data_IF_687655817792
#
_entry.id   IF_687655817792
#
_cell.length_a   1.000
_cell.length_b   1.000
_cell.length_c   1.000
_cell.angle_alpha   90.00
_cell.angle_beta   90.00
_cell.angle_gamma   90.00
#
_symmetry.space_group_name_H-M   'P 1'
#
loop_
_entity.id
_entity.type
_entity.pdbx_description
1 polymer ?
#
# COMPACT_ATOMS: atom_id res chain seq x y z
N UNK A 1 -14.59 6.84 14.98
CA UNK A 1 -13.84 5.68 14.39
C UNK A 1 -12.66 6.35 14.05
N UNK A 2 -11.90 5.57 14.26
CA UNK A 2 -10.24 5.60 14.48
C UNK A 2 -9.42 5.01 12.85
N UNK A 3 -9.18 6.15 11.91
CA UNK A 3 -8.57 5.56 10.55
C UNK A 3 -7.45 5.37 10.83
N UNK A 4 -6.29 4.29 10.18
CA UNK A 4 -4.58 4.34 10.15
C UNK A 4 -4.60 3.86 8.83
N UNK A 5 -4.82 5.59 8.18
CA UNK A 5 -4.38 5.30 6.43
C UNK A 5 -2.59 5.07 6.43
N UNK A 6 -2.45 4.07 5.79
CA UNK A 6 -1.19 3.32 5.68
C UNK A 6 -0.38 3.83 4.17
N UNK A 7 0.38 4.37 4.27
CA UNK A 7 1.42 5.28 3.02
C UNK A 7 2.76 4.02 2.91
N UNK A 8 3.00 3.05 3.78
CA UNK A 8 3.56 1.74 3.06
C UNK A 8 3.92 0.88 3.10
N UNK A 9 3.81 -0.48 1.79
CA UNK A 9 3.42 -1.70 2.14
C UNK A 9 3.54 -2.83 3.59
N UNK A 10 5.23 -2.19 3.73
CA UNK A 10 5.19 -2.83 4.95
C UNK A 10 4.50 -2.79 6.34
N UNK A 11 4.15 -1.80 6.52
CA UNK A 11 3.31 -1.31 7.68
C UNK A 11 1.74 -2.42 7.52
N UNK A 12 1.56 -2.63 6.54
CA UNK A 12 0.19 -2.65 6.26
C UNK A 12 0.11 -4.26 7.40
N UNK A 13 1.05 -5.31 7.78
CA UNK A 13 -0.02 -6.10 8.98
C UNK A 13 0.58 -5.72 10.13
N UNK A 14 1.51 -5.04 10.46
CA UNK A 14 1.51 -4.54 11.74
C UNK A 14 0.58 -3.26 12.12
N UNK A 15 -0.08 -2.65 11.41
CA UNK A 15 -1.45 -1.61 11.48
C UNK A 15 -2.07 -2.29 11.63
N UNK A 16 -2.82 -3.59 10.54
CA UNK A 16 -3.79 -4.28 10.75
C UNK A 16 -4.11 -5.27 12.37
N UNK A 17 -2.30 -6.37 12.88
CA UNK A 17 -2.62 -6.58 13.85
C UNK A 17 -2.54 -5.42 15.35
N UNK A 18 -1.80 -4.36 15.01
CA UNK A 18 -1.90 -3.53 16.37
C UNK A 18 -3.85 -3.27 15.93
N UNK A 19 -4.60 -2.83 15.20
CA UNK A 19 -6.18 -2.31 15.04
C UNK A 19 -6.84 -3.52 15.85
N UNK A 20 -6.31 -5.10 15.23
CA UNK A 20 -6.85 -6.26 16.14
C UNK A 20 -6.66 -6.24 17.29
N UNK A 21 -5.73 -6.25 18.09
CA UNK A 21 -4.88 -5.93 19.50
C UNK A 21 -6.06 -4.77 20.36
N UNK A 22 -6.25 -3.66 19.69
CA UNK A 22 -6.76 -2.65 20.47
C UNK A 22 -8.27 -2.30 20.70
N UNK A 23 -8.76 -3.80 19.30
CA UNK A 23 -10.30 -4.02 19.03
C UNK A 23 -10.62 -3.89 20.50
N UNK A 24 -10.61 -4.94 21.45
CA UNK A 24 -11.40 -5.30 22.81
C UNK A 24 -11.32 -4.30 23.49
N UNK A 25 -10.26 -2.98 23.70
CA UNK A 25 -10.13 -2.05 24.75
C UNK A 25 -10.74 -0.88 24.48
N UNK A 26 -11.08 -0.71 23.15
CA UNK A 26 -11.85 0.38 22.45
C UNK A 26 -13.71 0.64 23.17
N UNK A 27 -13.61 2.06 23.20
CA UNK A 27 -14.91 2.07 23.98
C UNK A 27 -16.00 1.97 23.10
N UNK A 28 -17.31 1.38 23.83
CA UNK A 28 -17.84 0.78 22.67
C UNK A 28 -18.88 1.87 21.65
N UNK A 29 -18.93 1.53 20.61
CA UNK A 29 -19.34 2.36 19.51
C UNK A 29 -18.10 2.63 18.63
N UNK A 30 -16.77 2.45 19.26
CA UNK A 30 -15.45 3.01 18.61
C UNK A 30 -14.94 1.54 18.02
N UNK A 31 -14.75 2.01 16.94
CA UNK A 31 -14.06 0.93 16.05
C UNK A 31 -12.85 1.75 15.30
N UNK A 32 -11.62 0.82 15.05
CA UNK A 32 -10.32 1.05 14.33
C UNK A 32 -10.20 0.25 13.28
N UNK A 33 -9.51 0.90 11.81
CA UNK A 33 -10.03 0.48 10.70
C UNK A 33 -8.16 0.71 9.98
N UNK A 34 -7.19 -0.60 9.50
CA UNK A 34 -6.21 -0.25 8.53
C UNK A 34 -6.77 0.29 7.45
N UNK A 35 -6.55 0.93 6.82
CA UNK A 35 -6.77 1.47 5.25
C UNK A 35 -5.04 2.13 4.57
N UNK A 36 -5.03 1.13 3.26
CA UNK A 36 -4.05 1.66 2.55
C UNK A 36 -4.49 2.36 1.55
N UNK A 37 -4.00 3.00 1.12
CA UNK A 37 -4.29 4.41 0.14
C UNK A 37 -4.03 3.86 -1.38
N UNK A 38 -3.95 2.32 -1.61
CA UNK A 38 -4.30 1.53 -3.13
C UNK A 38 -5.59 0.56 -2.44
N UNK A 39 -5.51 0.89 -1.13
CA UNK A 39 -6.90 -0.38 -1.50
C UNK A 39 -8.78 -0.43 -2.15
N UNK A 40 -8.79 1.25 -2.72
CA UNK A 40 -9.87 1.05 -3.29
C UNK A 40 -9.59 0.92 -4.92
N UNK A 41 -8.71 1.22 -5.04
CA UNK A 41 -7.65 1.29 -6.61
C UNK A 41 -8.64 0.13 -7.08
N UNK A 42 -9.05 -0.56 -8.49
CA UNK A 42 -9.37 -1.42 -9.00
C UNK A 42 -8.36 -1.99 -9.47
N UNK A 43 -8.22 -3.50 -10.35
CA UNK A 43 -7.18 -4.31 -10.55
C UNK A 43 -6.55 -3.59 -11.92
N UNK A 44 -7.35 -3.05 -12.66
CA UNK A 44 -7.12 -2.47 -13.84
C UNK A 44 -5.91 -1.09 -13.72
N UNK A 45 -6.76 -0.26 -12.61
CA UNK A 45 -5.73 0.61 -12.00
C UNK A 45 -4.60 0.75 -11.24
N UNK A 46 -5.01 -0.50 -10.35
CA UNK A 46 -3.24 -0.92 -10.15
C UNK A 46 -1.88 -2.01 -11.12
N UNK A 47 -3.01 -2.57 -11.84
CA UNK A 47 -1.98 -2.56 -13.00
C UNK A 47 -1.41 -2.17 -14.01
N UNK A 48 -2.12 -0.61 -14.51
CA UNK A 48 -1.47 0.50 -14.88
C UNK A 48 -0.28 1.15 -14.08
N UNK A 49 -0.47 1.16 -12.64
CA UNK A 49 0.42 2.14 -11.80
C UNK A 49 1.67 1.25 -11.02
N UNK A 50 0.70 0.18 -11.02
CA UNK A 50 1.67 -0.78 -9.73
C UNK A 50 1.54 -2.20 -10.15
N UNK A 51 2.20 -2.91 -9.42
CA UNK A 51 2.21 -4.30 -9.83
C UNK A 51 4.12 -4.89 -10.35
N UNK A 52 4.28 -6.18 -10.60
CA UNK A 52 5.61 -6.38 -11.02
C UNK A 52 6.13 -6.43 -12.11
N UNK A 53 5.43 -5.73 -13.24
CA UNK A 53 5.72 -5.28 -14.53
C UNK A 53 6.00 -4.05 -14.61
N UNK A 54 5.76 -3.42 -13.56
CA UNK A 54 5.43 -2.10 -13.76
C UNK A 54 6.83 -1.38 -12.53
N UNK A 55 6.62 -1.87 -11.45
CA UNK A 55 7.90 -2.15 -10.31
C UNK A 55 7.10 -2.05 -9.11
N UNK A 56 7.45 -2.23 -8.00
CA UNK A 56 7.08 -2.18 -6.58
C UNK A 56 7.64 -1.29 -5.70
N UNK A 57 8.75 -0.68 -6.09
CA UNK A 57 9.55 0.36 -5.04
C UNK A 57 10.47 1.29 -5.90
N UNK A 58 10.16 2.85 -5.29
CA UNK A 58 10.91 3.25 -6.40
C UNK A 58 11.07 3.83 -7.29
N UNK A 59 9.59 2.52 -8.06
CA UNK A 59 8.95 2.74 -9.13
C UNK A 59 8.43 3.92 -9.89
N UNK A 60 8.39 4.27 -10.94
CA UNK A 60 7.52 5.32 -11.81
C UNK A 60 6.36 6.09 -10.99
N UNK A 61 5.16 5.21 -10.29
CA UNK A 61 4.78 5.83 -10.00
C UNK A 61 4.95 6.75 -8.45
N UNK A 62 5.21 5.51 -7.57
CA UNK A 62 6.14 6.80 -6.29
C UNK A 62 7.04 7.94 -6.43
N UNK A 63 8.11 7.39 -7.45
CA UNK A 63 8.71 8.54 -7.87
C UNK A 63 8.00 9.82 -8.39
N UNK A 64 6.90 9.41 -9.37
CA UNK A 64 6.25 10.69 -9.93
C UNK A 64 5.57 11.49 -8.98
N UNK A 65 5.00 10.76 -7.67
CA UNK A 65 3.81 11.17 -6.58
C UNK A 65 5.43 12.18 -5.63
N UNK A 66 6.93 12.11 -5.40
CA UNK A 66 7.67 12.81 -4.87
C UNK A 66 7.71 13.93 -5.98
N UNK A 67 7.70 13.66 -6.98
CA UNK A 67 8.10 14.97 -8.26
C UNK A 67 7.09 15.89 -8.17
N UNK A 68 5.60 15.35 -8.18
CA UNK A 68 4.40 16.38 -7.68
C UNK A 68 4.35 17.09 -6.45
N UNK A 69 4.85 15.99 -5.50
CA UNK A 69 4.58 17.13 -3.90
C UNK A 69 5.91 18.30 -3.63
N UNK A 70 7.44 17.80 -4.38
CA UNK A 70 8.67 18.66 -4.27
C UNK A 70 9.41 18.46 -5.20
N UNK A 71 9.78 18.88 -6.42
CA UNK A 71 10.88 17.87 -7.08
C UNK A 71 12.09 18.04 -6.59
N UNK A 72 12.33 18.76 -5.43
CA UNK A 72 13.91 18.73 -4.97
C UNK A 72 14.62 17.48 -4.10
N UNK A 73 13.15 16.63 -3.96
CA UNK A 73 12.97 15.18 -3.44
C UNK A 73 13.89 13.86 -4.22
N UNK A 74 14.11 14.76 -5.32
CA UNK A 74 13.93 13.12 -6.23
C UNK A 74 15.64 13.78 -7.03
N UNK A 75 16.70 12.93 -7.01
CA UNK A 75 17.57 13.01 -7.69
C UNK A 75 17.24 12.57 -9.36
N UNK A 76 17.28 13.11 -10.20
CA UNK A 76 16.57 12.74 -11.44
C UNK A 76 17.57 12.14 -12.11
N UNK A 77 19.05 12.34 -11.99
CA UNK A 77 20.16 12.07 -12.66
C UNK A 77 20.47 10.40 -11.95
N UNK A 78 20.09 10.06 -10.91
CA UNK A 78 20.14 8.48 -10.15
C UNK A 78 18.74 7.64 -10.38
N UNK A 79 17.95 8.03 -11.12
CA UNK A 79 16.77 7.58 -11.50
C UNK A 79 17.37 6.27 -12.53
N UNK A 80 16.94 4.95 -12.17
CA UNK A 80 17.13 4.22 -13.12
C UNK A 80 16.12 2.59 -13.83
N UNK A 81 16.55 1.98 -14.16
CA UNK A 81 14.79 0.46 -14.36
C UNK A 81 16.09 -0.40 -13.59
N UNK A 82 15.84 -0.86 -12.13
CA UNK A 82 15.83 -2.61 -12.15
C UNK A 82 14.85 -3.43 -11.53
N UNK A 83 15.12 -4.35 -12.32
CA UNK A 83 14.71 -5.60 -11.61
C UNK A 83 15.03 -6.59 -10.77
N UNK A 84 14.53 -7.07 -9.68
CA UNK A 84 14.90 -8.31 -9.41
C UNK A 84 15.29 -9.31 -9.90
N UNK A 85 16.13 -10.40 -9.83
CA UNK A 85 16.26 -11.79 -10.60
C UNK A 85 15.30 -13.07 -10.43
N UNK A 86 14.16 -12.24 -10.32
CA UNK A 86 13.20 -13.58 -10.13
C UNK A 86 13.16 -14.06 -11.76
N UNK A 87 12.83 -15.42 -11.80
CA UNK A 87 12.29 -16.12 -12.81
C UNK A 87 10.62 -15.64 -13.06
N UNK A 88 10.39 -14.81 -14.13
CA UNK A 88 8.87 -14.58 -14.41
C UNK A 88 8.19 -15.51 -14.39
N UNK A 89 8.72 -16.54 -14.94
CA UNK A 89 7.74 -17.82 -14.84
C UNK A 89 7.45 -19.00 -14.04
N UNK A 90 8.11 -18.21 -12.52
CA UNK A 90 8.00 -19.27 -11.76
C UNK A 90 7.20 -18.76 -10.21
N UNK A 91 6.58 -17.71 -10.59
CA UNK A 91 5.62 -17.64 -9.59
C UNK A 91 4.30 -17.18 -10.37
N UNK A 92 3.57 -18.58 -10.14
CA UNK A 92 2.06 -18.25 -10.21
C UNK A 92 1.31 -17.97 -9.07
N UNK A 93 1.22 -17.39 -8.04
CA UNK A 93 0.78 -17.29 -6.95
C UNK A 93 1.79 -15.92 -6.35
N UNK A 94 2.05 -14.88 -7.09
CA UNK A 94 2.95 -14.05 -6.60
C UNK A 94 2.55 -13.68 -5.62
N UNK A 95 1.05 -12.87 -5.35
CA UNK A 95 0.74 -12.64 -3.98
C UNK A 95 1.40 -12.94 -2.84
N UNK A 96 1.11 -13.96 -2.57
CA UNK A 96 1.62 -15.01 -1.53
C UNK A 96 3.18 -15.46 -1.49
N UNK A 97 3.83 -15.79 -2.55
CA UNK A 97 5.20 -15.99 -2.67
C UNK A 97 5.76 -14.55 -2.14
N UNK A 98 5.72 -13.28 -3.08
CA UNK A 98 6.35 -12.03 -2.64
C UNK A 98 6.39 -12.08 -1.05
N UNK A 99 4.81 -12.33 -0.59
CA UNK A 99 4.60 -11.78 1.12
C UNK A 99 5.90 -13.02 1.69
N UNK A 100 5.69 -13.86 1.06
CA UNK A 100 6.92 -15.13 2.09
C UNK A 100 8.10 -14.58 1.62
N UNK A 101 8.81 -13.96 0.94
CA UNK A 101 9.97 -13.76 0.43
C UNK A 101 10.26 -12.30 0.95
N UNK A 102 9.56 -11.24 0.75
CA UNK A 102 9.41 -10.19 1.54
C UNK A 102 10.02 -10.21 2.54
N UNK A 103 8.99 -10.56 3.65
CA UNK A 103 8.95 -11.06 5.08
C UNK A 103 10.15 -11.79 5.47
N UNK A 104 10.57 -12.28 4.90
CA UNK A 104 11.27 -13.58 5.53
C UNK A 104 13.29 -12.91 4.89
N UNK A 105 13.34 -12.12 4.03
CA UNK A 105 14.37 -11.64 4.23
C UNK A 105 14.94 -10.39 4.77
N UNK A 106 16.07 -10.01 5.30
CA UNK A 106 16.44 -8.86 5.87
C UNK A 106 16.89 -7.77 4.73
N UNK A 107 16.13 -6.65 5.15
CA UNK A 107 16.69 -5.62 4.09
C UNK A 107 15.65 -5.02 3.01
N UNK A 108 14.77 -6.17 3.09
CA UNK A 108 13.31 -5.85 2.21
C UNK A 108 13.94 -5.77 0.81
N UNK A 109 13.32 -4.65 -0.17
CA UNK A 109 13.94 -4.26 -1.91
C UNK A 109 15.29 -4.67 -1.60
N UNK A 110 15.93 -3.74 -0.70
CA UNK A 110 17.98 -4.29 -1.39
C UNK A 110 18.23 -5.20 -1.06
N UNK A 111 17.48 -6.72 -0.68
CA UNK A 111 18.29 -7.72 -0.84
C UNK A 111 18.02 -8.17 -2.31
N UNK A 112 16.40 -7.52 -2.91
CA UNK A 112 15.89 -7.86 -4.09
C UNK A 112 17.10 -7.11 -5.52
N UNK A 113 17.19 -5.72 -4.87
CA UNK A 113 18.13 -4.73 -6.10
C UNK A 113 19.20 -4.25 -5.49
N UNK A 114 19.95 -4.15 -6.11
CA UNK A 114 21.18 -3.23 -5.66
C UNK A 114 20.93 -1.69 -5.03
N UNK A 115 20.50 -0.88 -6.13
CA UNK A 115 20.07 0.36 -5.92
C UNK A 115 18.54 0.60 -5.42
N UNK A 116 17.92 -0.44 -4.79
CA UNK A 116 16.64 -0.37 -4.10
C UNK A 116 15.74 0.24 -4.88
N UNK A 117 16.01 0.46 -6.62
CA UNK A 117 14.37 0.75 -6.94
C UNK A 117 14.29 -0.76 -7.97
N UNK A 118 13.07 -1.35 -7.46
CA UNK A 118 11.95 -2.60 -8.77
C UNK A 118 11.13 -1.86 -9.39
N UNK A 119 11.42 -1.53 -10.24
CA UNK A 119 11.05 -1.11 -11.75
C UNK A 119 11.71 -0.08 -12.38
N UNK A 120 10.89 0.36 -13.11
CA UNK A 120 11.15 1.66 -13.96
C UNK A 120 11.07 3.23 -13.08
N UNK A 121 11.68 3.68 -12.96
CA UNK A 121 11.65 5.42 -12.38
C UNK A 121 12.30 6.36 -13.55
N UNK A 122 12.55 5.95 -14.54
CA UNK A 122 12.91 7.28 -15.41
C UNK A 122 11.90 7.59 -16.24
N UNK A 123 10.81 7.01 -16.07
CA UNK A 123 9.73 7.66 -16.60
C UNK A 123 8.47 8.54 -16.33
N UNK A 124 9.44 8.75 -15.12
CA UNK A 124 8.53 9.51 -13.80
C UNK A 124 8.30 10.87 -14.17
N UNK A 125 7.31 11.86 -14.01
CA UNK A 125 6.78 12.94 -14.39
C UNK A 125 5.94 13.53 -13.35
N UNK A 126 5.92 14.75 -12.50
CA UNK A 126 5.03 15.62 -11.35
C UNK A 126 4.14 15.23 -12.13
N UNK A 127 3.15 15.41 -13.54
CA UNK A 127 1.81 15.41 -14.08
C UNK A 127 1.39 13.90 -13.93
N UNK A 128 2.32 12.73 -14.28
CA UNK A 128 1.65 11.72 -13.95
C UNK A 128 1.90 11.64 -11.93
N UNK A 129 2.49 11.95 -11.35
CA UNK A 129 2.19 11.88 -9.81
C UNK A 129 0.80 12.65 -9.49
N UNK A 130 0.64 13.68 -9.73
CA UNK A 130 -0.63 14.63 -9.68
C UNK A 130 -1.90 13.69 -10.17
N UNK A 131 -1.73 12.87 -11.48
CA UNK A 131 -3.10 12.03 -11.44
C UNK A 131 -3.11 10.83 -10.59
N UNK A 132 -1.98 10.64 -9.98
CA UNK A 132 -2.31 8.97 -9.18
C UNK A 132 -2.49 9.68 -7.74
N UNK A 133 -1.53 11.00 -7.31
CA UNK A 133 -2.48 10.96 -6.16
C UNK A 133 -3.99 11.11 -5.92
N UNK A 134 -4.57 11.86 -6.77
CA UNK A 134 -5.83 11.91 -7.17
C UNK A 134 -6.54 10.91 -7.49
N UNK A 135 -6.56 10.18 -7.60
CA UNK A 135 -6.95 8.78 -8.27
C UNK A 135 -7.07 7.66 -6.84
N UNK A 136 -5.71 7.86 -6.02
CA UNK A 136 -5.37 7.48 -4.57
C UNK A 136 -6.37 7.77 -3.74
N UNK A 137 -6.27 9.79 -3.88
CA UNK A 137 -7.64 10.10 -3.33
C UNK A 137 -9.28 9.68 -3.15
N UNK A 138 -9.35 9.39 -4.57
CA UNK A 138 -10.51 9.13 -4.96
C UNK A 138 -11.08 7.46 -4.39
N UNK A 139 -9.79 7.03 -4.90
CA UNK A 139 -9.88 5.37 -4.67
C UNK A 139 -10.13 5.04 -2.61
N UNK A 140 -9.64 6.26 -1.60
CA UNK A 140 -9.71 6.10 -0.55
C UNK A 140 -10.65 6.37 -0.02
N UNK A 141 -10.93 7.38 -0.59
CA UNK A 141 -12.53 8.08 -0.36
C UNK A 141 -14.01 7.42 -0.38
N UNK A 142 -13.80 6.52 -1.53
CA UNK A 142 -14.37 5.32 -1.79
C UNK A 142 -14.86 4.50 -0.65
N UNK A 143 -13.22 3.92 -0.32
CA UNK A 143 -13.24 2.85 1.03
C UNK A 143 -13.90 3.72 2.45
N UNK A 144 -13.53 5.12 2.41
CA UNK A 144 -13.90 5.67 3.80
C UNK A 144 -15.44 5.47 3.32
N UNK A 145 -15.95 5.47 2.26
CA UNK A 145 -17.68 5.63 2.43
C UNK A 145 -18.26 4.32 2.86
N UNK A 146 -17.79 3.05 2.22
CA UNK A 146 -18.25 2.16 2.38
C UNK A 146 -17.52 1.26 3.80
N UNK A 147 -16.66 1.84 4.83
CA UNK A 147 -16.63 1.46 6.48
C UNK A 147 -17.67 2.21 6.48
N UNK A 148 -18.08 3.79 6.18
CA UNK A 148 -18.96 4.26 7.07
C UNK A 148 -20.32 3.36 6.76
N UNK A 149 -20.73 3.14 5.66
CA UNK A 149 -22.02 2.53 5.30
C UNK A 149 -22.55 1.36 6.24
N UNK A 150 -20.87 0.36 6.30
CA UNK A 150 -21.04 -1.01 6.63
C UNK A 150 -20.95 -1.05 8.32
N UNK A 151 -20.26 -0.14 8.42
CA UNK A 151 -20.17 0.60 9.84
C UNK A 151 -21.20 0.69 10.76
N UNK A 152 -22.33 1.56 10.03
CA UNK A 152 -23.96 1.73 10.18
C UNK A 152 -24.51 0.06 10.51
N UNK A 153 -24.80 -0.68 9.55
CA UNK A 153 -25.46 -1.33 9.04
C UNK A 153 -24.76 -2.99 10.64
N UNK A 154 -23.78 -2.46 11.19
CA UNK A 154 -23.48 -3.51 11.60
C UNK A 154 -24.34 -3.94 12.68
N UNK A 155 -24.30 -5.06 13.36
CA UNK A 155 -25.29 -4.74 14.85
C UNK A 155 -24.22 -4.30 15.88
N UNK A 156 -25.33 -4.27 16.87
CA UNK A 156 -24.44 -3.62 18.08
C UNK A 156 -23.63 -4.82 19.00
N UNK A 157 -22.57 -4.64 19.15
CA UNK A 157 -21.68 -5.93 19.51
C UNK A 157 -22.10 -6.57 21.23
N UNK A 158 -22.43 -7.52 20.83
CA UNK A 158 -22.78 -8.62 21.87
C UNK A 158 -21.87 -7.95 23.19
N UNK A 159 -22.80 -7.99 24.13
CA UNK A 159 -22.22 -7.75 25.61
C UNK A 159 -21.52 -8.27 26.58
N UNK A 160 -21.28 -9.81 25.88
CA UNK A 160 -20.79 -11.06 26.44
C UNK A 160 -19.23 -11.42 25.76
N UNK A 161 -18.97 -10.48 24.94
CA UNK A 161 -17.72 -10.82 24.15
C UNK A 161 -16.35 -10.18 24.56
N UNK A 162 -16.86 -9.30 25.90
CA UNK A 162 -16.03 -8.64 26.78
C UNK A 162 -15.13 -9.83 27.74
N UNK A 163 -15.70 -10.64 28.01
CA UNK A 163 -15.79 -11.85 29.20
C UNK A 163 -14.95 -13.18 28.62
N UNK A 164 -14.30 -13.03 27.38
CA UNK A 164 -13.69 -14.01 26.79
C UNK A 164 -12.64 -14.23 26.61
#
# INVERSE_FOLDING_TARGET
RIIFLNGHYDNTFAIAYACANVAKELPEGCRCFPVNYWDGLSAVQRDQWSGLKKGLHAHTAEVSVLLAIDPGLVDIEKLNCEEPPFPEYQIENIGAVHTAFFFSNPGSVHWATASGTWGESRDSTAEKGEEYLRLCCDATLLVLDEIERTFKAMPPRPADVRSR
#
